data_IF_534525249155
#
_entry.id   IF_534525249155
#
_cell.length_a   1.000
_cell.length_b   1.000
_cell.length_c   1.000
_cell.angle_alpha   90.00
_cell.angle_beta   90.00
_cell.angle_gamma   90.00
#
_symmetry.space_group_name_H-M   'P 1'
#
loop_
_entity.id
_entity.type
_entity.pdbx_description
1 polymer ?
#
# COMPACT_ATOMS: atom_id res chain seq x y z
N UNK A 1 10.96 12.09 -3.41
CA UNK A 1 12.05 12.86 -3.48
C UNK A 1 11.58 13.30 -4.74
N UNK A 2 11.83 15.06 -4.73
CA UNK A 2 11.93 16.01 -5.37
C UNK A 2 12.95 15.54 -6.56
N UNK A 3 12.83 16.19 -7.90
CA UNK A 3 13.60 16.42 -8.86
C UNK A 3 15.19 17.52 -8.10
N UNK A 4 14.58 18.63 -8.39
CA UNK A 4 15.35 19.41 -7.24
C UNK A 4 15.76 19.29 -6.02
N UNK A 5 15.36 18.11 -5.34
CA UNK A 5 16.06 18.49 -3.54
C UNK A 5 17.52 17.95 -3.28
N UNK A 6 18.12 19.07 -2.55
CA UNK A 6 19.51 19.98 -2.67
C UNK A 6 19.83 19.36 -0.97
N UNK A 7 21.00 19.26 -0.31
CA UNK A 7 21.10 19.31 0.94
C UNK A 7 20.63 20.68 1.29
N UNK A 8 20.84 21.43 0.76
CA UNK A 8 20.79 22.80 1.46
C UNK A 8 19.15 22.93 1.44
N UNK A 9 18.34 22.75 0.57
CA UNK A 9 17.00 22.70 0.19
C UNK A 9 16.35 21.31 0.01
N UNK A 10 15.97 20.88 1.30
CA UNK A 10 15.02 19.54 1.27
C UNK A 10 13.74 19.37 0.69
N UNK A 11 13.81 19.69 -0.07
CA UNK A 11 12.26 19.31 -0.58
C UNK A 11 11.55 18.09 -0.86
N UNK A 12 10.62 17.66 1.25
CA UNK A 12 10.76 16.43 1.63
C UNK A 12 8.74 16.86 2.54
N UNK A 13 7.97 16.12 1.89
CA UNK A 13 6.81 16.11 2.49
C UNK A 13 6.55 14.89 3.21
N UNK A 14 6.18 14.88 4.48
CA UNK A 14 5.84 13.43 5.61
C UNK A 14 4.80 13.25 5.81
N UNK A 15 4.00 12.35 4.98
CA UNK A 15 2.65 11.98 5.90
C UNK A 15 2.60 11.09 6.49
N UNK A 16 2.08 11.09 7.62
CA UNK A 16 2.11 9.33 8.53
C UNK A 16 0.43 8.91 8.57
N UNK A 17 0.60 8.08 9.07
CA UNK A 17 -0.63 7.26 9.82
C UNK A 17 -1.50 7.76 10.80
N UNK A 18 -0.45 8.73 11.58
CA UNK A 18 -1.10 9.40 12.73
C UNK A 18 -1.46 10.79 12.56
N UNK A 19 -0.74 11.21 11.64
CA UNK A 19 -0.99 12.29 11.21
C UNK A 19 -2.53 12.17 10.78
N UNK A 20 -3.02 11.37 9.93
CA UNK A 20 -4.10 11.08 9.04
C UNK A 20 -5.41 10.79 10.23
N UNK A 21 -5.09 9.74 11.24
CA UNK A 21 -5.79 9.46 12.75
C UNK A 21 -6.22 10.37 13.36
N UNK A 22 -5.27 11.42 13.14
CA UNK A 22 -5.53 12.65 13.79
C UNK A 22 -6.14 13.97 13.15
N UNK A 23 -6.17 14.10 12.09
CA UNK A 23 -7.21 15.05 11.06
C UNK A 23 -8.32 14.08 10.94
N UNK A 24 -8.60 12.96 10.93
CA UNK A 24 -10.14 12.35 10.88
C UNK A 24 -11.15 11.84 12.09
N UNK A 25 -10.00 12.43 13.17
CA UNK A 25 -10.51 11.99 14.56
C UNK A 25 -10.88 10.84 14.94
N UNK A 26 -10.18 9.68 14.55
CA UNK A 26 -11.11 8.13 14.34
C UNK A 26 -10.67 7.58 15.61
N UNK A 27 -9.68 8.04 16.37
CA UNK A 27 -9.30 7.32 17.42
C UNK A 27 -10.69 7.76 18.53
N UNK A 28 -10.87 9.32 18.57
CA UNK A 28 -11.86 10.03 19.44
C UNK A 28 -13.58 8.86 19.11
N UNK A 29 -13.75 9.16 17.92
CA UNK A 29 -14.90 8.61 17.22
C UNK A 29 -15.08 6.74 17.66
N UNK A 30 -14.34 6.21 17.56
CA UNK A 30 -13.55 5.02 18.17
C UNK A 30 -14.11 4.72 20.13
N UNK A 31 -13.69 5.74 20.70
CA UNK A 31 -14.03 5.66 21.99
C UNK A 31 -15.20 5.95 22.42
N UNK A 32 -15.87 6.87 21.99
CA UNK A 32 -17.19 7.50 21.88
C UNK A 32 -17.99 6.42 21.56
N UNK A 33 -17.82 5.25 20.22
CA UNK A 33 -18.40 4.31 20.12
C UNK A 33 -18.33 3.00 20.94
N UNK A 34 -17.56 3.16 21.83
CA UNK A 34 -16.73 1.96 22.61
C UNK A 34 -17.49 2.47 23.97
N UNK A 35 -17.66 3.46 24.60
CA UNK A 35 -18.32 4.23 26.06
C UNK A 35 -19.67 3.26 25.68
N UNK A 36 -20.46 3.99 24.51
CA UNK A 36 -22.03 4.07 24.62
C UNK A 36 -22.35 2.22 23.98
N UNK A 37 -21.25 1.52 24.16
CA UNK A 37 -21.64 -0.43 24.07
C UNK A 37 -21.94 -0.68 24.82
N UNK A 38 -23.31 -1.64 25.11
CA UNK A 38 -23.44 -1.93 26.00
C UNK A 38 -22.62 -3.67 26.31
N UNK A 39 -22.69 -4.29 27.38
CA UNK A 39 -21.98 -5.64 27.66
C UNK A 39 -22.70 -6.64 25.97
N UNK A 40 -24.25 -6.66 26.06
CA UNK A 40 -24.78 -7.47 25.28
C UNK A 40 -24.74 -7.22 24.18
N UNK A 41 -24.82 -5.59 23.50
CA UNK A 41 -23.99 -5.81 22.21
C UNK A 41 -22.78 -6.40 21.65
N UNK A 42 -21.78 -5.94 22.51
CA UNK A 42 -20.96 -6.94 22.47
C UNK A 42 -20.47 -8.08 22.60
N UNK A 43 -21.24 -8.62 23.18
CA UNK A 43 -21.59 -9.99 22.65
C UNK A 43 -22.19 -10.59 21.60
N UNK A 44 -22.99 -9.91 21.01
CA UNK A 44 -23.53 -9.76 19.62
C UNK A 44 -22.16 -9.71 18.54
N UNK A 45 -22.05 -8.79 19.06
CA UNK A 45 -21.24 -8.37 17.89
C UNK A 45 -19.67 -9.63 17.60
N UNK A 46 -19.44 -10.33 19.51
CA UNK A 46 -18.75 -11.14 18.78
C UNK A 46 -19.28 -12.68 18.69
N UNK A 47 -20.21 -12.78 18.66
CA UNK A 47 -20.80 -13.70 18.44
C UNK A 47 -20.60 -13.83 16.84
N UNK A 48 -20.72 -12.97 16.27
CA UNK A 48 -20.79 -12.14 14.21
C UNK A 48 -18.83 -12.30 13.92
N UNK A 49 -18.10 -12.19 14.88
CA UNK A 49 -16.57 -12.09 14.81
C UNK A 49 -16.23 -13.27 15.16
N UNK A 50 -16.55 -14.21 15.75
CA UNK A 50 -16.11 -15.63 15.66
C UNK A 50 -16.40 -16.54 14.41
N UNK A 51 -18.10 -16.21 13.87
CA UNK A 51 -18.02 -17.03 12.29
C UNK A 51 -17.23 -16.47 11.24
N UNK A 52 -16.57 -17.29 11.40
CA UNK A 52 -15.71 -16.60 9.99
C UNK A 52 -16.22 -16.57 8.39
N UNK A 53 -16.93 -15.64 8.01
CA UNK A 53 -17.07 -15.29 7.08
C UNK A 53 -15.60 -15.13 6.11
N UNK A 54 -14.29 -15.46 6.21
CA UNK A 54 -12.98 -15.24 5.43
C UNK A 54 -12.68 -16.66 5.19
N UNK A 55 -13.36 -17.49 5.80
CA UNK A 55 -13.57 -19.32 4.86
C UNK A 55 -14.36 -19.62 3.63
N UNK A 56 -13.90 -19.64 2.72
CA UNK A 56 -14.66 -20.24 1.35
C UNK A 56 -15.49 -21.53 1.90
N UNK A 57 -15.65 -22.07 2.71
CA UNK A 57 -16.67 -23.26 3.21
C UNK A 57 -18.33 -22.83 3.54
N UNK A 58 -19.40 -23.47 2.94
CA UNK A 58 -20.80 -23.49 2.44
C UNK A 58 -21.43 -23.67 4.18
N UNK A 59 -20.77 -24.51 5.02
CA UNK A 59 -21.24 -24.73 6.35
C UNK A 59 -20.86 -23.53 7.36
N UNK A 60 -19.70 -23.38 7.19
CA UNK A 60 -19.18 -21.96 7.96
C UNK A 60 -20.31 -21.17 7.76
N UNK A 61 -20.51 -20.80 6.42
CA UNK A 61 -21.38 -19.54 5.99
C UNK A 61 -22.82 -19.49 6.76
N UNK A 62 -23.22 -21.09 6.56
CA UNK A 62 -25.22 -21.02 6.75
C UNK A 62 -24.83 -20.31 8.47
N UNK A 63 -23.85 -21.33 9.10
CA UNK A 63 -23.62 -20.82 10.71
C UNK A 63 -23.55 -19.91 10.96
N UNK A 64 -22.78 -18.68 9.67
CA UNK A 64 -22.75 -17.19 9.87
C UNK A 64 -23.73 -16.46 9.92
N UNK A 65 -24.62 -17.50 8.62
CA UNK A 65 -25.94 -16.42 8.59
C UNK A 65 -27.07 -16.79 10.00
N UNK A 66 -27.26 -18.20 10.43
CA UNK A 66 -28.10 -18.47 11.63
C UNK A 66 -27.52 -17.44 12.67
N UNK A 67 -26.05 -17.16 13.09
CA UNK A 67 -25.56 -16.34 13.99
C UNK A 67 -26.30 -14.80 13.98
N UNK A 68 -25.99 -14.36 12.21
CA UNK A 68 -26.90 -12.96 12.24
C UNK A 68 -27.95 -12.71 12.38
N UNK A 69 -28.83 -14.08 11.77
CA UNK A 69 -30.35 -13.97 12.57
C UNK A 69 -30.84 -13.43 14.19
N UNK A 70 -29.58 -14.33 14.70
CA UNK A 70 -30.08 -14.43 15.97
C UNK A 70 -29.56 -12.82 16.41
N UNK A 71 -28.76 -11.98 16.12
CA UNK A 71 -28.07 -10.99 16.99
C UNK A 71 -28.70 -9.67 15.69
N UNK A 72 -29.23 -9.99 14.84
CA UNK A 72 -29.59 -8.89 13.95
C UNK A 72 -30.94 -7.57 14.78
N UNK A 73 -31.74 -8.22 15.31
CA UNK A 73 -32.65 -6.78 15.70
C UNK A 73 -32.17 -6.20 16.58
N UNK A 74 -31.13 -6.70 17.47
CA UNK A 74 -30.63 -6.26 18.42
C UNK A 74 -29.47 -5.15 18.14
N UNK A 75 -28.32 -5.29 17.23
CA UNK A 75 -27.77 -4.39 16.61
C UNK A 75 -28.30 -3.67 15.47
N UNK A 76 -29.28 -4.21 15.10
CA UNK A 76 -30.18 -3.02 14.10
C UNK A 76 -30.53 -1.75 15.18
N UNK A 77 -30.94 -2.01 15.83
CA UNK A 77 -32.12 -1.43 16.70
C UNK A 77 -30.90 -0.29 17.62
N UNK A 78 -29.45 -0.93 17.97
CA UNK A 78 -28.52 -0.39 18.79
C UNK A 78 -28.07 0.71 17.56
N UNK A 79 -27.47 0.18 16.56
CA UNK A 79 -27.18 1.37 15.02
C UNK A 79 -28.10 2.38 14.59
N UNK A 80 -29.49 1.96 15.06
CA UNK A 80 -30.42 2.82 14.00
C UNK A 80 -31.11 3.87 15.46
N UNK A 81 -31.08 3.52 16.66
CA UNK A 81 -31.46 4.26 18.20
C UNK A 81 -30.34 4.84 18.89
N UNK A 82 -29.39 4.72 18.92
CA UNK A 82 -28.40 5.27 19.51
C UNK A 82 -28.65 6.88 19.71
N UNK A 83 -29.09 7.59 20.21
CA UNK A 83 -29.02 8.86 20.38
C UNK A 83 -27.58 9.37 20.94
N UNK A 84 -27.90 10.69 20.44
CA UNK A 84 -26.63 11.75 20.61
C UNK A 84 -27.12 13.01 20.67
N UNK A 85 -27.13 13.89 21.99
CA UNK A 85 -28.18 15.57 22.12
C UNK A 85 -26.70 16.18 21.49
N UNK A 86 -26.92 16.87 21.15
CA UNK A 86 -26.19 17.84 19.86
C UNK A 86 -27.00 19.32 20.46
N UNK A 87 -25.65 20.39 21.22
CA UNK A 87 -26.20 22.00 21.93
C UNK A 87 -25.73 22.66 20.38
N UNK A 88 -27.05 23.03 19.65
CA UNK A 88 -26.53 24.53 19.21
C UNK A 88 -27.39 25.31 19.68
N UNK A 89 -26.69 26.47 19.23
CA UNK A 89 -27.24 27.78 20.19
C UNK A 89 -28.31 28.29 20.59
N UNK A 90 -29.55 27.41 20.36
CA UNK A 90 -30.96 27.58 20.88
C UNK A 90 -31.80 26.39 20.69
N UNK A 91 -31.49 25.35 20.71
CA UNK A 91 -32.24 24.27 20.75
C UNK A 91 -31.53 22.69 20.75
N UNK A 92 -31.78 21.81 21.95
CA UNK A 92 -31.22 20.62 21.70
C UNK A 92 -31.95 19.92 21.14
N UNK A 93 -30.55 18.95 20.32
CA UNK A 93 -31.59 18.22 18.62
C UNK A 93 -31.01 17.32 19.20
N UNK A 94 -31.67 15.72 19.24
CA UNK A 94 -31.22 14.44 18.81
C UNK A 94 -31.14 14.33 17.24
N UNK A 95 -29.87 13.25 17.71
CA UNK A 95 -29.40 12.49 16.61
C UNK A 95 -28.80 11.81 16.64
N UNK A 96 -29.29 10.90 15.77
CA UNK A 96 -28.24 9.04 15.89
C UNK A 96 -27.02 9.15 15.59
N UNK A 97 -26.80 8.68 17.05
CA UNK A 97 -25.13 8.34 16.74
C UNK A 97 -24.05 8.54 16.02
N UNK A 98 -24.35 7.16 15.58
CA UNK A 98 -23.97 6.39 14.74
C UNK A 98 -23.73 6.96 13.43
N UNK A 99 -24.73 7.15 13.12
CA UNK A 99 -24.92 7.86 11.31
C UNK A 99 -23.89 9.55 11.91
N UNK A 100 -24.45 9.95 12.57
CA UNK A 100 -23.35 11.26 12.78
C UNK A 100 -22.44 11.41 13.30
N UNK A 101 -21.57 10.06 13.69
CA UNK A 101 -20.23 9.72 13.87
C UNK A 101 -19.85 9.52 12.12
N UNK A 102 -20.59 8.51 11.89
CA UNK A 102 -19.88 8.15 9.76
C UNK A 102 -20.03 9.81 9.52
N UNK A 103 -20.71 10.26 9.28
CA UNK A 103 -20.55 11.17 8.77
C UNK A 103 -19.75 12.10 8.80
N UNK A 104 -19.76 12.47 10.07
CA UNK A 104 -18.39 13.41 10.27
C UNK A 104 -17.35 13.02 9.73
N UNK A 105 -16.89 11.20 9.96
CA UNK A 105 -15.97 10.85 9.71
C UNK A 105 -15.37 11.15 7.88
N UNK A 106 -16.65 10.80 7.28
CA UNK A 106 -16.39 11.11 5.91
C UNK A 106 -16.29 12.27 5.70
N UNK A 107 -17.12 13.26 6.65
CA UNK A 107 -16.79 14.44 5.75
C UNK A 107 -15.28 15.62 6.14
N UNK A 108 -14.79 14.54 7.46
CA UNK A 108 -13.53 14.97 7.89
C UNK A 108 -12.62 14.21 6.86
N UNK A 109 -12.09 13.02 6.58
CA UNK A 109 -11.86 12.58 5.40
C UNK A 109 -11.12 13.38 4.21
N UNK A 110 -12.48 13.68 3.82
CA UNK A 110 -12.63 14.54 2.48
C UNK A 110 -12.19 15.55 2.68
N UNK A 111 -11.87 16.65 3.96
CA UNK A 111 -11.53 17.71 4.38
C UNK A 111 -10.06 17.60 4.44
N UNK A 112 -9.76 15.83 4.87
CA UNK A 112 -8.08 15.98 5.50
C UNK A 112 -7.13 15.70 3.88
N UNK A 113 -8.36 14.96 2.81
CA UNK A 113 -8.04 14.83 1.67
C UNK A 113 -7.35 16.26 0.79
N UNK A 114 -8.08 16.98 1.01
CA UNK A 114 -8.43 18.60 0.18
C UNK A 114 -6.89 19.43 1.48
N UNK A 115 -6.81 19.27 2.33
CA UNK A 115 -6.07 20.08 3.24
C UNK A 115 -5.16 19.14 2.41
N UNK A 116 -4.60 18.33 2.39
CA UNK A 116 -3.01 17.29 2.13
C UNK A 116 -2.94 17.86 0.64
N UNK A 117 -3.68 18.03 -0.21
CA UNK A 117 -3.59 18.41 -1.87
C UNK A 117 -2.88 20.02 -1.67
N UNK A 118 -4.21 20.48 -0.98
CA UNK A 118 -3.83 22.06 -1.07
C UNK A 118 -2.27 22.23 -0.35
N UNK A 119 -1.73 21.25 0.80
CA UNK A 119 -0.55 21.60 1.34
C UNK A 119 1.01 20.80 0.48
N UNK A 120 0.42 19.45 -0.45
CA UNK A 120 1.20 19.25 -1.87
C UNK A 120 1.85 20.30 -2.59
N UNK A 121 0.67 21.10 -3.06
CA UNK A 121 0.66 22.04 -3.95
C UNK A 121 1.62 23.47 -3.31
N UNK A 122 1.09 23.59 -2.44
CA UNK A 122 2.02 24.90 -1.96
C UNK A 122 3.52 24.15 -1.78
N UNK A 123 3.99 23.27 -1.22
CA UNK A 123 5.17 23.06 -1.01
C UNK A 123 5.92 22.44 -1.95
N UNK A 124 5.35 22.22 -3.40
CA UNK A 124 5.96 21.67 -4.53
C UNK A 124 4.90 22.58 -5.97
N UNK A 125 4.60 23.43 -5.61
CA UNK A 125 4.36 24.54 -6.81
C UNK A 125 4.17 26.03 -6.11
N UNK A 126 5.49 26.58 -5.61
CA UNK A 126 5.58 27.32 -4.39
C UNK A 126 5.18 28.78 -5.32
N UNK A 127 5.52 28.73 -6.81
CA UNK A 127 4.43 29.80 -7.67
C UNK A 127 4.01 29.52 -8.79
N UNK A 128 2.52 30.37 -8.54
CA UNK A 128 1.71 30.15 -9.68
C UNK A 128 2.11 29.67 -11.17
N UNK A 129 3.27 30.86 -11.43
CA UNK A 129 3.64 30.12 -12.90
C UNK A 129 4.68 28.69 -13.16
N UNK A 130 4.94 28.65 -11.71
CA UNK A 130 5.56 26.92 -12.48
C UNK A 130 4.60 25.82 -12.81
N UNK A 131 5.28 24.71 -13.51
CA UNK A 131 4.47 24.00 -13.91
C UNK A 131 3.36 22.68 -12.66
N UNK A 132 2.79 22.19 -12.72
CA UNK A 132 1.98 21.53 -11.79
C UNK A 132 2.63 20.31 -11.39
N UNK A 133 3.36 19.66 -10.25
CA UNK A 133 3.99 18.88 -9.80
C UNK A 133 3.14 17.49 -10.14
N UNK A 134 4.67 16.36 -10.94
CA UNK A 134 4.16 15.57 -11.25
C UNK A 134 4.64 14.23 -10.22
N UNK A 135 3.35 13.35 -9.85
CA UNK A 135 4.33 12.45 -8.85
C UNK A 135 4.12 11.29 -9.85
N UNK A 136 5.31 10.27 -9.29
CA UNK A 136 5.76 9.21 -9.60
C UNK A 136 5.70 8.42 -8.94
N UNK A 137 5.01 7.21 -8.71
CA UNK A 137 5.12 5.88 -7.84
C UNK A 137 5.19 4.62 -8.18
N UNK A 138 6.12 3.90 -6.94
CA UNK A 138 6.36 2.54 -7.86
C UNK A 138 5.71 1.42 -7.90
N UNK A 139 5.34 1.07 -8.86
CA UNK A 139 4.21 -0.04 -8.82
C UNK A 139 4.75 -1.43 -7.50
N UNK A 140 3.49 -1.66 -7.09
CA UNK A 140 3.91 -3.40 -6.06
C UNK A 140 3.70 -4.02 -6.85
N UNK A 141 4.79 -5.22 -6.97
CA UNK A 141 4.95 -6.37 -7.78
C UNK A 141 4.19 -7.32 -6.55
N UNK A 142 2.54 -7.63 -7.08
CA UNK A 142 2.30 -9.45 -5.98
C UNK A 142 2.28 -9.85 -7.08
N UNK A 143 3.47 -10.87 -6.77
CA UNK A 143 3.95 -12.37 -7.61
C UNK A 143 2.28 -13.42 -7.67
N UNK A 144 1.05 -12.96 -7.07
CA UNK A 144 0.24 -13.76 -7.76
C UNK A 144 -1.26 -13.07 -8.24
N UNK A 145 -0.56 -11.57 -8.54
CA UNK A 145 -2.01 -11.22 -9.06
C UNK A 145 -1.25 -11.02 -10.58
N UNK A 146 -1.58 -12.14 -11.49
CA UNK A 146 -0.99 -11.55 -12.62
C UNK A 146 -2.93 -10.92 -13.45
N UNK A 147 -2.54 -9.66 -14.38
CA UNK A 147 -3.58 -8.76 -14.96
C UNK A 147 -4.10 -7.46 -14.38
N UNK A 148 -4.15 -7.68 -12.75
CA UNK A 148 -4.87 -6.56 -11.95
C UNK A 148 -3.96 -5.37 -11.84
N UNK A 149 -4.50 -4.10 -11.75
CA UNK A 149 -3.09 -3.29 -11.00
C UNK A 149 -2.89 -3.27 -9.65
N UNK A 150 -2.19 -3.08 -9.58
CA UNK A 150 -1.23 -3.17 -7.69
C UNK A 150 -2.51 -2.51 -6.96
N UNK A 151 -3.05 -3.07 -6.33
CA UNK A 151 -4.32 -2.76 -5.44
C UNK A 151 -3.99 -1.63 -4.28
N UNK A 152 -2.27 -2.10 -3.64
CA UNK A 152 -1.54 -1.02 -2.94
C UNK A 152 -1.73 0.29 -3.30
N UNK A 153 -1.73 1.21 -2.80
CA UNK A 153 -1.58 2.53 -3.24
C UNK A 153 -2.58 3.44 -4.61
N UNK A 154 -3.53 2.51 -4.67
CA UNK A 154 -5.22 2.63 -6.16
C UNK A 154 -5.54 3.70 -5.30
N UNK A 155 -6.29 3.93 -3.68
CA UNK A 155 -7.06 5.00 -2.76
C UNK A 155 -5.43 6.33 -3.15
N UNK A 156 -4.89 6.68 -3.19
CA UNK A 156 -3.64 7.13 -2.89
C UNK A 156 -3.28 7.57 -4.49
N UNK A 157 -3.25 7.04 -5.59
CA UNK A 157 -3.29 7.46 -6.64
C UNK A 157 -4.50 8.20 -7.24
N UNK A 158 -6.06 7.69 -6.87
CA UNK A 158 -6.97 8.18 -7.18
C UNK A 158 -7.27 9.57 -6.34
N UNK A 159 -7.17 9.88 -5.15
CA UNK A 159 -6.84 10.80 -4.12
C UNK A 159 -5.90 12.48 -5.11
N UNK A 160 -4.82 11.80 -5.55
CA UNK A 160 -3.67 12.63 -6.50
C UNK A 160 -4.42 13.37 -7.77
N UNK A 161 -5.22 12.33 -8.33
CA UNK A 161 -5.47 12.18 -9.61
C UNK A 161 -6.82 13.74 -9.48
N UNK A 162 -7.44 13.31 -8.35
CA UNK A 162 -8.72 13.67 -8.13
C UNK A 162 -8.32 15.42 -7.56
N UNK A 163 -6.83 15.35 -6.84
CA UNK A 163 -6.61 16.57 -6.82
C UNK A 163 -6.01 17.31 -7.94
N UNK A 164 -6.33 16.83 -9.27
CA UNK A 164 -5.57 17.52 -10.52
C UNK A 164 -4.24 17.58 -10.68
N UNK A 165 -3.32 16.42 -9.85
CA UNK A 165 -1.78 15.96 -10.41
C UNK A 165 -2.21 14.90 -11.42
N UNK A 166 -1.29 15.07 -12.07
CA UNK A 166 -0.22 13.90 -12.73
C UNK A 166 0.32 12.95 -12.06
N UNK A 167 -0.02 11.72 -12.09
CA UNK A 167 0.36 10.41 -11.42
C UNK A 167 0.83 9.29 -11.79
N UNK A 168 2.13 8.98 -12.53
CA UNK A 168 2.89 7.77 -13.05
C UNK A 168 3.31 7.00 -12.49
N UNK A 169 3.11 5.37 -12.82
CA UNK A 169 3.64 4.31 -11.99
C UNK A 169 4.73 3.47 -13.18
N UNK A 170 5.48 3.30 -12.31
CA UNK A 170 7.41 3.03 -12.59
C UNK A 170 7.37 1.58 -12.05
N UNK A 171 7.45 0.36 -12.52
CA UNK A 171 7.97 -0.79 -12.45
C UNK A 171 9.07 -1.23 -11.29
N UNK A 172 8.95 -1.62 -10.23
CA UNK A 172 9.89 -1.46 -9.01
C UNK A 172 11.05 -2.32 -9.59
N UNK A 173 10.91 -3.56 -10.93
CA UNK A 173 11.57 -4.18 -11.18
C UNK A 173 12.90 -4.01 -10.81
N UNK A 174 13.65 -4.90 -10.27
CA UNK A 174 15.46 -5.02 -9.48
C UNK A 174 15.80 -3.86 -9.23
N UNK A 175 15.09 -2.32 -8.94
CA UNK A 175 15.32 -0.76 -8.46
C UNK A 175 15.81 -1.15 -7.51
N UNK A 176 15.50 -1.66 -6.49
CA UNK A 176 15.63 -1.77 -4.56
C UNK A 176 16.87 -2.73 -4.91
N UNK A 177 17.83 -3.01 -6.48
CA UNK A 177 18.72 -4.32 -5.85
C UNK A 177 19.81 -4.06 -7.11
N UNK A 178 19.41 -2.37 -7.86
CA UNK A 178 20.93 -2.52 -8.41
C UNK A 178 21.45 -0.90 -8.57
N UNK A 179 23.16 -1.24 -7.75
CA UNK A 179 23.65 -0.07 -7.24
C UNK A 179 23.24 1.13 -8.22
N UNK A 180 23.30 2.59 -7.83
CA UNK A 180 22.66 3.71 -8.91
C UNK A 180 23.93 4.17 -9.32
N UNK A 181 25.43 3.60 -8.77
CA UNK A 181 26.17 4.16 -9.29
C UNK A 181 27.39 3.64 -10.31
N UNK A 182 27.05 1.77 -9.88
CA UNK A 182 28.25 0.49 -11.04
C UNK A 182 26.99 -0.38 -11.98
N UNK A 183 25.57 0.72 -11.38
CA UNK A 183 24.43 -0.21 -11.68
C UNK A 183 24.73 -2.17 -11.35
N UNK A 184 25.97 -2.65 -10.53
CA UNK A 184 26.28 -4.08 -10.45
C UNK A 184 25.05 -4.28 -8.91
N UNK A 185 25.10 -5.35 -8.29
CA UNK A 185 23.42 -6.17 -7.46
C UNK A 185 24.43 -5.42 -6.15
N UNK A 186 23.27 -5.42 -5.66
CA UNK A 186 22.90 -5.04 -3.99
C UNK A 186 22.47 -5.78 -3.25
N UNK A 187 22.81 -6.38 -2.56
CA UNK A 187 22.33 -7.12 -1.06
C UNK A 187 22.69 -6.55 0.54
N UNK A 188 21.38 -7.56 0.79
CA UNK A 188 21.22 -7.10 2.49
C UNK A 188 22.34 -8.36 3.12
N UNK A 189 23.77 -7.93 3.75
CA UNK A 189 24.38 -8.58 4.40
C UNK A 189 24.47 -7.94 5.85
N UNK A 190 23.85 -7.15 6.31
CA UNK A 190 24.05 -6.71 7.48
C UNK A 190 22.59 -7.32 8.62
N UNK A 191 23.33 -7.54 9.67
CA UNK A 191 22.46 -8.31 11.12
C UNK A 191 22.22 -7.03 11.94
N UNK A 192 21.66 -7.08 12.69
CA UNK A 192 21.11 -5.36 13.48
C UNK A 192 20.01 -6.80 14.98
N UNK A 193 20.45 -5.93 15.78
CA UNK A 193 19.94 -6.65 17.14
C UNK A 193 18.43 -6.74 17.26
N UNK A 194 17.98 -7.86 17.60
CA UNK A 194 16.10 -8.15 17.26
C UNK A 194 15.69 -7.14 18.32
N UNK A 195 14.60 -6.02 17.35
CA UNK A 195 14.21 -5.00 18.33
C UNK A 195 12.63 -5.88 18.97
N UNK A 196 12.67 -6.84 18.97
CA UNK A 196 11.41 -7.66 19.53
C UNK A 196 11.98 -8.33 20.99
N UNK A 197 11.92 -8.10 21.79
CA UNK A 197 12.69 -8.82 23.13
C UNK A 197 12.09 -9.85 23.60
N UNK A 198 11.49 -9.99 22.99
CA UNK A 198 10.58 -11.61 23.43
C UNK A 198 10.81 -12.60 22.48
N UNK A 199 11.39 -12.28 21.31
CA UNK A 199 11.99 -13.06 20.49
C UNK A 199 14.30 -13.26 20.64
N UNK A 200 14.33 -12.51 21.39
CA UNK A 200 15.97 -12.64 21.83
C UNK A 200 16.54 -13.80 22.01
N UNK A 201 15.86 -14.55 22.52
CA UNK A 201 16.03 -15.95 22.80
C UNK A 201 16.42 -16.68 21.91
N UNK A 202 15.32 -16.78 20.80
CA UNK A 202 15.74 -18.00 19.62
C UNK A 202 16.04 -16.49 18.34
N UNK A 203 16.01 -15.66 18.51
CA UNK A 203 16.13 -15.01 17.44
C UNK A 203 17.32 -13.72 17.33
N UNK A 204 18.55 -13.42 18.02
CA UNK A 204 18.51 -12.40 18.88
C UNK A 204 19.26 -11.11 17.69
N UNK A 205 19.43 -11.74 16.67
CA UNK A 205 19.82 -10.84 15.50
C UNK A 205 18.90 -11.29 13.97
N UNK A 206 18.47 -9.93 13.52
CA UNK A 206 17.22 -9.84 12.26
C UNK A 206 18.68 -9.50 11.19
N UNK A 207 18.06 -9.88 10.12
CA UNK A 207 18.31 -9.26 8.76
C UNK A 207 17.90 -8.21 8.72
N UNK A 208 19.10 -6.59 8.58
CA UNK A 208 18.91 -5.14 8.15
C UNK A 208 18.26 -5.50 6.59
N UNK A 209 16.61 -5.26 6.39
CA UNK A 209 15.88 -5.39 5.10
C UNK A 209 16.05 -3.82 4.57
N UNK A 210 16.99 -2.89 5.46
CA UNK A 210 16.70 -1.92 4.62
C UNK A 210 18.07 -1.32 4.15
N UNK A 211 19.24 -1.82 4.32
CA UNK A 211 20.43 -1.51 4.48
C UNK A 211 21.30 -2.26 3.43
N UNK A 212 21.76 -1.81 2.30
CA UNK A 212 22.17 -2.62 1.05
C UNK A 212 23.79 -2.46 0.92
N UNK A 213 24.58 -3.40 0.53
CA UNK A 213 25.70 -3.22 0.33
C UNK A 213 25.86 -3.77 -1.02
N UNK A 214 27.32 -2.94 -1.74
CA UNK A 214 27.16 -3.44 -3.41
C UNK A 214 27.61 -4.44 -3.35
N UNK A 215 28.03 -5.16 -4.73
CA UNK A 215 28.87 -6.60 -4.67
C UNK A 215 29.79 -6.37 -5.57
N UNK A 216 29.49 -5.29 -6.77
CA UNK A 216 30.83 -4.51 -7.52
C UNK A 216 31.96 -4.47 -6.75
N UNK A 217 33.49 -4.74 -6.96
CA UNK A 217 34.51 -4.80 -6.53
C UNK A 217 34.93 -3.16 -6.84
N UNK A 218 34.77 -2.98 -8.02
CA UNK A 218 35.32 -1.68 -8.55
C UNK A 218 34.63 -0.73 -7.57
N UNK A 219 32.98 -0.75 -7.56
CA UNK A 219 32.57 -0.09 -6.30
C UNK A 219 33.00 0.10 -5.23
N UNK A 220 33.37 -0.66 -4.68
CA UNK A 220 33.94 -1.14 -3.08
C UNK A 220 35.65 0.09 -3.31
N UNK A 221 36.25 0.19 -4.04
CA UNK A 221 37.95 0.50 -3.83
C UNK A 221 37.58 1.78 -4.04
N UNK A 222 36.99 2.74 -4.84
CA UNK A 222 36.17 3.81 -5.35
C UNK A 222 35.80 4.37 -3.89
N UNK A 223 35.58 3.78 -2.93
CA UNK A 223 35.13 4.50 -2.19
C UNK A 223 36.26 4.22 -0.74
N UNK A 224 37.31 3.44 -0.84
CA UNK A 224 38.28 3.38 0.29
C UNK A 224 39.07 4.95 0.28
N UNK A 225 39.05 5.27 -0.96
CA UNK A 225 39.71 6.55 -1.46
C UNK A 225 39.25 7.75 -1.17
N UNK A 226 38.32 7.77 -1.02
CA UNK A 226 37.30 9.56 -1.43
C UNK A 226 36.76 9.63 -0.27
N UNK A 227 36.84 9.56 0.94
CA UNK A 227 35.74 9.74 2.00
C UNK A 227 36.46 9.58 3.15
N UNK A 228 36.95 10.66 3.90
CA UNK A 228 37.45 11.08 5.30
C UNK A 228 36.80 11.78 6.01
N UNK A 229 35.23 12.69 5.22
CA UNK A 229 34.91 14.10 5.87
C UNK A 229 33.54 13.58 5.51
N UNK A 230 32.85 12.94 4.95
CA UNK A 230 31.35 12.79 4.56
C UNK A 230 30.28 11.27 4.65
N UNK A 231 30.28 10.64 5.45
CA UNK A 231 29.59 9.86 5.93
C UNK A 231 29.07 8.40 5.56
N UNK A 232 28.94 7.74 7.09
CA UNK A 232 28.55 6.19 7.34
C UNK A 232 29.27 5.36 6.54
N UNK A 233 30.23 5.14 7.06
CA UNK A 233 31.29 3.99 6.80
C UNK A 233 30.67 2.74 7.73
N UNK A 234 30.25 1.82 7.43
CA UNK A 234 30.05 0.26 8.23
C UNK A 234 31.39 -0.37 8.50
N UNK A 235 31.39 -0.49 9.78
CA UNK A 235 32.78 -1.65 10.06
C UNK A 235 32.36 -2.81 9.83
N UNK A 236 32.76 -3.77 8.92
CA UNK A 236 32.39 -5.15 8.84
C UNK A 236 34.09 -5.80 9.30
N UNK A 237 33.96 -7.12 9.50
CA UNK A 237 35.14 -7.83 10.26
C UNK A 237 35.55 -8.23 9.13
N UNK A 238 36.81 -7.64 8.75
CA UNK A 238 37.61 -7.85 7.74
C UNK A 238 37.78 -6.88 6.99
N UNK A 239 37.91 -5.54 7.77
CA UNK A 239 39.38 -4.65 6.99
C UNK A 239 38.45 -3.62 5.48
N UNK A 240 37.61 -4.30 5.22
CA UNK A 240 36.92 -3.93 3.38
C UNK A 240 36.12 -2.57 4.00
N UNK A 241 36.42 -1.31 3.78
CA UNK A 241 34.88 -0.86 4.04
C UNK A 241 34.32 -0.52 2.95
N UNK A 242 32.78 -1.25 2.86
CA UNK A 242 31.87 -0.78 1.89
C UNK A 242 31.13 0.07 2.02
N UNK A 243 30.46 0.25 0.73
CA UNK A 243 29.69 1.54 0.62
C UNK A 243 28.26 0.73 0.77
N UNK A 244 27.79 1.88 2.20
CA UNK A 244 26.46 1.25 2.39
C UNK A 244 25.41 2.44 1.69
N UNK A 245 24.17 1.55 1.10
CA UNK A 245 22.62 2.07 0.86
C UNK A 245 21.75 2.00 1.46
N UNK A 246 21.27 3.02 1.76
CA UNK A 246 19.43 3.14 2.23
C UNK A 246 18.70 2.50 1.49
N UNK A 247 17.85 1.37 1.33
CA UNK A 247 16.87 0.55 0.04
C UNK A 247 16.13 1.65 -0.81
N UNK A 248 15.93 2.41 0.00
CA UNK A 248 14.41 3.04 -0.31
C UNK A 248 15.10 4.60 -1.02
N UNK A 249 16.09 5.05 -0.91
CA UNK A 249 17.30 5.37 -1.56
C UNK A 249 17.68 5.34 -2.76
N UNK A 250 17.78 3.85 -2.65
CA UNK A 250 18.29 3.35 -3.91
C UNK A 250 17.14 2.94 -5.09
N UNK A 251 15.95 2.42 -4.33
CA UNK A 251 14.84 2.68 -5.53
C UNK A 251 14.33 3.96 -6.18
N UNK A 252 14.44 4.87 -5.02
CA UNK A 252 14.17 6.53 -5.75
C UNK A 252 15.43 6.70 -6.60
N UNK A 253 17.07 6.86 -6.13
CA UNK A 253 17.82 6.84 -7.34
C UNK A 253 17.81 6.18 -8.94
N UNK A 254 16.90 5.08 -9.04
CA UNK A 254 16.79 4.20 -10.03
C UNK A 254 15.78 4.69 -10.45
N UNK A 255 14.35 5.34 -9.74
CA UNK A 255 13.33 5.77 -10.25
C UNK A 255 13.95 6.56 -11.45
N UNK A 256 14.57 7.89 -10.54
CA UNK A 256 15.42 8.95 -11.42
C UNK A 256 15.76 8.55 -12.67
N UNK A 257 16.77 7.46 -12.30
CA UNK A 257 17.26 7.32 -13.92
C UNK A 257 16.39 6.42 -15.09
N UNK A 258 15.43 6.01 -14.62
CA UNK A 258 14.66 5.07 -15.35
C UNK A 258 13.78 6.52 -16.35
N UNK A 259 13.04 7.82 -15.40
CA UNK A 259 12.16 8.49 -15.76
C UNK A 259 13.48 9.50 -16.91
N UNK A 260 14.19 9.61 -16.54
CA UNK A 260 15.29 10.01 -17.79
C UNK A 260 15.43 9.88 -18.30
N UNK A 261 15.58 8.66 -18.71
CA UNK A 261 16.04 7.39 -19.86
C UNK A 261 14.70 7.53 -20.73
N UNK A 262 13.63 7.74 -20.20
CA UNK A 262 12.54 7.94 -20.67
C UNK A 262 12.12 9.26 -21.35
N UNK A 263 12.67 10.16 -20.71
CA UNK A 263 12.81 11.60 -21.51
C UNK A 263 13.29 11.52 -22.63
N UNK A 264 14.40 11.03 -22.57
CA UNK A 264 15.82 11.29 -23.68
C UNK A 264 15.51 10.26 -24.80
N UNK A 265 15.28 8.91 -24.67
CA UNK A 265 15.28 7.56 -25.50
C UNK A 265 13.84 6.80 -25.85
N UNK A 266 12.81 7.70 -24.97
CA UNK A 266 11.92 6.80 -24.81
C UNK A 266 11.57 5.39 -24.55
N UNK A 267 12.74 5.15 -23.47
CA UNK A 267 12.74 3.54 -23.48
C UNK A 267 13.06 3.15 -21.58
N UNK A 268 12.44 2.16 -21.30
CA UNK A 268 13.20 1.74 -19.63
C UNK A 268 14.90 1.30 -20.04
N UNK A 269 15.74 1.65 -19.40
CA UNK A 269 16.63 1.07 -19.51
C UNK A 269 16.39 -0.55 -19.40
N UNK A 270 17.26 -1.04 -20.51
CA UNK A 270 17.09 -2.84 -20.19
C UNK A 270 17.07 -3.43 -18.93
N UNK A 271 18.01 -3.25 -17.94
CA UNK A 271 18.37 -4.18 -16.75
C UNK A 271 17.17 -3.65 -15.87
N UNK A 272 16.50 -2.34 -16.56
CA UNK A 272 14.64 -2.83 -15.73
C UNK A 272 14.08 -2.84 -16.03
N UNK A 273 14.28 -3.55 -17.19
CA UNK A 273 13.03 -4.11 -18.11
C UNK A 273 12.95 -5.88 -17.50
N UNK A 274 11.45 -5.96 -17.10
CA UNK A 274 11.72 -7.11 -17.13
C UNK A 274 11.55 -8.21 -18.25
N UNK A 275 12.72 -9.60 -18.20
CA UNK A 275 12.63 -9.92 -19.77
C UNK A 275 11.08 -10.23 -19.98
N UNK A 276 11.45 -10.14 -21.67
CA UNK A 276 10.37 -10.51 -22.43
C UNK A 276 10.23 -11.62 -21.83
N UNK A 277 9.27 -12.52 -21.81
CA UNK A 277 8.79 -13.97 -21.88
C UNK A 277 9.19 -14.42 -22.85
N UNK A 278 10.64 -14.89 -23.74
CA UNK A 278 10.93 -15.68 -24.95
C UNK A 278 9.33 -15.86 -25.39
N UNK A 279 9.13 -15.35 -26.83
CA UNK A 279 8.35 -15.92 -27.96
C UNK A 279 7.52 -17.30 -27.47
N UNK A 280 6.98 -17.81 -26.38
CA UNK A 280 6.60 -19.62 -27.02
C UNK A 280 5.94 -19.47 -28.10
N UNK A 281 6.73 -20.19 -29.15
CA UNK A 281 6.97 -20.58 -29.95
C UNK A 281 5.07 -20.87 -30.20
N UNK A 282 4.42 -20.44 -31.34
CA UNK A 282 3.13 -20.96 -31.76
C UNK A 282 2.58 -22.12 -32.06
N UNK A 283 2.79 -22.85 -31.54
CA UNK A 283 2.08 -24.28 -31.66
C UNK A 283 0.85 -24.48 -31.56
N UNK A 284 0.15 -23.84 -32.86
CA UNK A 284 -1.50 -24.26 -32.54
C UNK A 284 -1.63 -25.07 -32.43
N UNK A 285 -1.99 -26.20 -31.07
CA UNK A 285 -2.53 -27.46 -31.48
C UNK A 285 -4.06 -27.32 -31.36
N UNK A 286 -4.34 -27.59 -32.74
CA UNK A 286 -5.65 -27.79 -32.97
C UNK A 286 -6.49 -29.31 -32.30
N UNK A 287 -6.89 -28.27 -31.31
CA UNK A 287 -7.90 -29.73 -30.47
C UNK A 287 -8.99 -29.86 -31.77
N UNK A 288 -9.39 -30.81 -32.17
CA UNK A 288 -10.27 -30.86 -32.83
C UNK A 288 -11.64 -32.05 -31.83
N UNK A 289 -12.44 -30.85 -31.24
CA UNK A 289 -13.36 -31.68 -30.40
C UNK A 289 -14.29 -32.42 -31.16
N UNK A 290 -14.59 -33.36 -31.51
CA UNK A 290 -15.54 -34.26 -32.23
C UNK A 290 -16.54 -33.69 -31.04
N UNK A 291 -17.90 -32.72 -31.50
CA UNK A 291 -19.52 -32.76 -31.00
C UNK A 291 -20.27 -33.89 -31.32
N UNK A 292 -20.09 -34.85 -30.55
CA UNK A 292 -21.32 -35.75 -30.89
C UNK A 292 -22.60 -35.10 -29.84
N UNK A 293 -23.12 -34.36 -30.37
CA UNK A 293 -24.48 -33.88 -29.34
C UNK A 293 -25.91 -34.76 -29.85
N UNK A 294 -26.13 -35.75 -28.88
CA UNK A 294 -26.95 -36.63 -28.49
C UNK A 294 -28.61 -35.54 -28.39
N UNK A 295 -29.29 -35.91 -28.73
CA UNK A 295 -30.88 -34.63 -28.84
C UNK A 295 -30.96 -35.84 -27.61
N UNK A 296 -32.17 -34.98 -27.06
CA UNK A 296 -33.14 -35.48 -26.20
C UNK A 296 -34.51 -35.68 -27.02
N UNK A 297 -34.69 -37.36 -26.63
CA UNK A 297 -36.36 -37.71 -27.26
C UNK A 297 -37.29 -37.08 -26.45
N UNK A 298 -38.12 -37.06 -27.28
CA UNK A 298 -39.06 -36.17 -26.64
C UNK A 298 -40.55 -37.44 -26.59
N UNK A 299 -40.93 -37.72 -25.30
CA UNK A 299 -42.45 -38.91 -25.56
C UNK A 299 -43.23 -38.47 -26.11
N UNK A 300 -43.84 -39.19 -26.93
CA UNK A 300 -45.47 -38.62 -27.69
C UNK A 300 -46.52 -38.96 -26.55
N UNK A 301 -47.65 -38.90 -26.91
CA UNK A 301 -48.85 -38.00 -26.50
C UNK A 301 -49.67 -40.12 -26.46
N UNK A 302 -49.91 -40.64 -25.22
CA UNK A 302 -50.64 -41.86 -24.91
C UNK A 302 -52.04 -42.01 -25.65
N UNK A 303 -52.68 -43.33 -26.35
CA UNK A 303 -53.79 -43.20 -27.18
C UNK A 303 -54.52 -43.72 -26.01
N UNK A 304 -56.27 -43.12 -26.08
CA UNK A 304 -56.88 -43.34 -24.99
C UNK A 304 -57.08 -44.52 -25.23
#
# INVERSE_FOLDING_TARGET
MCEDNSIAEKKVYRYTKCQQRVETKQKKYQKILQQVKTADVAAAERTLGAGSYLKPDLKHFEEYLRARALVAAKLTWFYNHTMSCQQDSATMQEVLLHWKLRLSGYIRRQQADQHLVKQLRAKFKPKESDPEPVFIMGNWSAPMTQFHEPIRGKGWRMLLKRGGFDVYLIDKYLTSKTCPNCFGRLSNTHYVPNLQLWRHRSQPKVKCHGLLSCESEACLKFFDTYDHKRGYLGKKKGGVKRKLWNRDLVGVLNFRYILFSLRVTGTVPTRFQRGQPAEASKARKTRKTRKTCKAPTVPGPNPT
#
